data_IF_108602801904
#
_entry.id   IF_108602801904
#
_cell.length_a   1.000
_cell.length_b   1.000
_cell.length_c   1.000
_cell.angle_alpha   90.00
_cell.angle_beta   90.00
_cell.angle_gamma   90.00
#
_symmetry.space_group_name_H-M   'P 1'
#
loop_
_entity.id
_entity.type
_entity.pdbx_description
1 polymer ?
#
# COMPACT_ATOMS: atom_id res chain seq x y z
N UNK A 1 20.48 -6.21 -12.76
CA UNK A 1 19.05 -6.20 -12.21
C UNK A 1 17.82 -6.12 -13.03
N UNK A 2 16.87 -7.32 -12.80
CA UNK A 2 16.53 -7.85 -13.32
C UNK A 2 15.02 -6.74 -13.86
N UNK A 3 15.22 -6.91 -15.60
CA UNK A 3 14.25 -5.95 -15.86
C UNK A 3 12.84 -5.87 -15.64
N UNK A 4 12.28 -7.14 -15.47
CA UNK A 4 10.75 -7.63 -14.80
C UNK A 4 10.46 -6.59 -13.48
N UNK A 5 10.87 -6.66 -12.94
CA UNK A 5 11.29 -5.85 -11.51
C UNK A 5 11.01 -4.42 -11.51
N UNK A 6 11.67 -3.83 -12.55
CA UNK A 6 12.01 -2.42 -12.61
C UNK A 6 10.77 -2.11 -12.96
N UNK A 7 10.30 -2.95 -14.12
CA UNK A 7 8.58 -2.44 -14.71
C UNK A 7 7.72 -2.94 -13.64
N UNK A 8 7.46 -3.43 -12.67
CA UNK A 8 7.01 -3.74 -11.93
C UNK A 8 6.90 -2.70 -11.04
N UNK A 9 7.91 -1.75 -10.54
CA UNK A 9 8.17 -1.00 -9.97
C UNK A 9 7.41 0.25 -10.32
N UNK A 10 7.54 0.60 -11.52
CA UNK A 10 7.28 1.36 -12.33
C UNK A 10 5.53 1.52 -12.20
N UNK A 11 5.22 0.41 -12.12
CA UNK A 11 3.57 0.03 -12.01
C UNK A 11 3.20 0.82 -10.83
N UNK A 12 4.19 0.66 -9.82
CA UNK A 12 3.87 0.82 -8.44
C UNK A 12 4.07 2.34 -7.89
N UNK A 13 5.03 3.26 -8.43
CA UNK A 13 5.59 4.40 -8.23
C UNK A 13 4.44 4.94 -8.96
N UNK A 14 3.63 4.93 -10.34
CA UNK A 14 2.66 5.07 -10.81
C UNK A 14 1.54 5.50 -10.24
N UNK A 15 1.03 4.17 -9.39
CA UNK A 15 -0.24 4.38 -8.66
C UNK A 15 0.14 4.53 -7.48
N UNK A 16 1.28 4.67 -6.75
CA UNK A 16 1.65 5.61 -5.38
C UNK A 16 1.46 7.13 -5.60
N UNK A 17 2.02 7.49 -7.04
CA UNK A 17 1.49 9.04 -7.19
C UNK A 17 -0.07 9.33 -7.63
N UNK A 18 -0.76 8.86 -7.95
CA UNK A 18 -2.14 9.01 -8.08
C UNK A 18 -2.98 8.55 -6.90
N UNK A 19 -2.72 8.05 -5.90
CA UNK A 19 -2.96 7.45 -4.71
C UNK A 19 -2.86 8.97 -3.62
N UNK A 20 -1.57 9.29 -4.13
CA UNK A 20 -1.45 10.60 -3.46
C UNK A 20 -2.25 11.69 -3.87
N UNK A 21 -2.13 12.08 -4.79
CA UNK A 21 -3.81 13.03 -5.70
C UNK A 21 -4.73 12.50 -5.35
N UNK A 22 -5.41 11.45 -4.82
CA UNK A 22 -6.68 11.33 -4.74
C UNK A 22 -7.14 11.91 -3.75
N UNK A 23 -5.82 11.84 -2.21
CA UNK A 23 -6.70 12.88 -1.33
C UNK A 23 -7.21 13.99 -1.40
N UNK A 24 -7.46 14.70 -2.93
CA UNK A 24 -7.48 16.16 -3.02
C UNK A 24 -9.22 16.04 -3.01
N UNK A 25 -9.97 15.20 -3.32
CA UNK A 25 -11.37 15.13 -3.16
C UNK A 25 -12.09 15.37 -1.85
N UNK A 26 -12.79 16.46 -1.63
CA UNK A 26 -13.11 16.67 0.09
C UNK A 26 -14.39 15.78 -0.11
N UNK A 27 -14.56 14.42 0.12
CA UNK A 27 -15.39 13.25 0.71
C UNK A 27 -14.87 11.87 1.37
N UNK A 28 -14.74 12.19 2.49
CA UNK A 28 -14.14 11.24 3.35
C UNK A 28 -14.57 9.56 3.82
N UNK A 29 -15.42 9.43 2.76
CA UNK A 29 -16.01 7.76 2.55
C UNK A 29 -15.31 7.50 1.33
N UNK A 30 -15.53 8.28 -0.19
CA UNK A 30 -15.24 7.70 -1.10
C UNK A 30 -13.49 7.89 -0.95
N UNK A 31 -12.80 8.74 -0.12
CA UNK A 31 -11.85 8.37 -0.36
C UNK A 31 -11.15 7.35 -0.47
N UNK A 32 -11.21 6.44 0.89
CA UNK A 32 -10.93 5.17 1.28
C UNK A 32 -11.74 4.07 0.02
N UNK A 33 -12.62 3.99 -0.81
CA UNK A 33 -13.02 3.09 -1.56
C UNK A 33 -11.89 4.33 -2.99
N UNK A 34 -12.10 5.18 -3.47
CA UNK A 34 -10.88 5.20 -4.49
C UNK A 34 -9.53 4.70 -4.10
N UNK A 35 -8.85 5.26 -3.06
CA UNK A 35 -7.62 4.40 -3.13
C UNK A 35 -7.64 2.77 -2.94
N UNK A 36 -8.61 2.24 -2.41
CA UNK A 36 -9.09 1.04 -2.88
C UNK A 36 -9.03 0.26 -4.11
N UNK A 37 -9.67 1.24 -5.08
CA UNK A 37 -10.02 0.86 -6.84
C UNK A 37 -8.53 0.66 -7.22
N UNK A 38 -7.68 2.53 -6.62
CA UNK A 38 -6.53 2.34 -7.30
C UNK A 38 -5.53 1.22 -6.95
N UNK A 39 -5.54 0.65 -5.52
CA UNK A 39 -4.91 -0.47 -5.06
C UNK A 39 -4.98 -1.90 -5.91
N UNK A 40 -6.39 -2.03 -5.86
CA UNK A 40 -6.62 -2.98 -6.91
C UNK A 40 -6.45 -2.92 -8.46
N UNK A 41 -6.23 -1.76 -8.96
CA UNK A 41 -6.24 -1.29 -10.34
C UNK A 41 -4.61 -1.76 -10.55
N UNK A 42 -3.54 -1.40 -9.32
CA UNK A 42 -2.39 -1.33 -9.38
C UNK A 42 -2.25 -3.08 -9.45
N UNK A 43 -2.94 -3.86 -8.54
CA UNK A 43 -2.50 -5.30 -8.39
C UNK A 43 -2.24 -5.95 -9.40
N UNK A 44 -4.19 -5.92 -10.15
CA UNK A 44 -4.18 -6.05 -11.62
C UNK A 44 -3.40 -6.14 -12.67
N UNK A 45 -2.42 -4.79 -12.46
CA UNK A 45 -1.23 -4.54 -13.62
C UNK A 45 -0.30 -5.42 -13.22
N UNK A 46 0.17 -5.43 -11.69
CA UNK A 46 1.11 -6.17 -11.68
C UNK A 46 0.92 -7.46 -11.87
N UNK A 47 -0.51 -8.21 -11.47
CA UNK A 47 -0.96 -9.70 -11.76
C UNK A 47 -0.86 -9.95 -13.54
N UNK A 48 -0.94 -9.17 -14.39
CA UNK A 48 -1.05 -8.87 -15.89
C UNK A 48 0.49 -9.03 -15.92
N UNK A 49 1.70 -8.45 -15.37
CA UNK A 49 2.49 -8.03 -15.86
C UNK A 49 3.52 -9.53 -15.75
N UNK A 50 3.48 -10.19 -14.66
CA UNK A 50 3.73 -11.15 -13.86
C UNK A 50 2.51 -12.77 -14.49
N UNK A 51 1.61 -12.55 -15.32
CA UNK A 51 0.96 -13.56 -15.94
C UNK A 51 0.26 -14.75 -15.10
N UNK A 52 0.27 -13.46 -13.92
CA UNK A 52 -0.70 -14.27 -12.62
C UNK A 52 -2.58 -14.09 -13.07
N UNK A 53 -3.46 -15.06 -12.84
CA UNK A 53 -4.95 -14.82 -12.89
C UNK A 53 -4.70 -13.82 -11.48
N UNK A 54 -5.85 -12.45 -11.91
CA UNK A 54 -6.02 -11.72 -11.44
C UNK A 54 -7.05 -12.36 -10.47
N UNK A 55 -7.52 -12.08 -8.90
CA UNK A 55 -8.66 -12.22 -8.50
C UNK A 55 -8.99 -10.96 -7.67
N UNK A 56 -10.20 -10.39 -7.61
CA UNK A 56 -10.42 -9.33 -7.34
C UNK A 56 -10.89 -9.54 -5.92
N UNK A 57 -11.47 -10.74 -5.43
CA UNK A 57 -12.27 -10.86 -3.81
C UNK A 57 -10.60 -11.01 -3.44
N UNK A 58 -10.12 -12.04 -3.50
CA UNK A 58 -8.74 -12.07 -2.79
C UNK A 58 -7.45 -11.06 -2.52
N UNK A 59 -7.77 -10.21 -3.63
CA UNK A 59 -7.16 -9.05 -3.67
C UNK A 59 -7.89 -8.34 -2.13
N UNK A 60 -8.53 -7.91 -2.91
CA UNK A 60 -9.41 -6.93 -1.78
C UNK A 60 -9.47 -7.40 0.30
N UNK A 61 -9.49 -8.53 -0.47
CA UNK A 61 -9.28 -9.41 1.38
C UNK A 61 -8.03 -8.84 1.92
N UNK A 62 -7.08 -9.28 0.85
CA UNK A 62 -5.85 -8.69 1.25
C UNK A 62 -4.96 -7.44 1.65
N UNK A 63 -6.08 -6.13 0.77
CA UNK A 63 -5.96 -5.32 0.64
C UNK A 63 -6.72 -4.58 2.66
N UNK A 64 -7.79 -5.21 2.73
CA UNK A 64 -8.51 -5.15 4.13
C UNK A 64 -7.30 -5.65 5.15
N UNK A 65 -6.90 -6.61 5.13
CA UNK A 65 -6.18 -7.14 6.26
C UNK A 65 -4.83 -6.27 6.08
N UNK A 66 -4.25 -6.00 5.38
CA UNK A 66 -2.88 -5.23 5.64
C UNK A 66 -3.23 -3.78 6.02
N UNK A 67 -4.44 -3.20 5.10
CA UNK A 67 -4.70 -1.60 5.57
C UNK A 67 -5.17 -1.55 6.83
N UNK A 68 -5.75 -2.63 7.82
CA UNK A 68 -6.13 -2.77 8.88
C UNK A 68 -4.82 -2.69 10.04
N UNK A 69 -3.69 -3.13 9.30
CA UNK A 69 -2.35 -2.60 10.49
C UNK A 69 -1.94 -1.70 10.43
N UNK A 70 -2.33 -0.06 10.00
CA UNK A 70 -2.26 1.15 9.34
C UNK A 70 -3.25 1.51 9.31
N UNK A 71 -3.77 1.77 10.51
CA UNK A 71 -4.95 3.22 10.31
C UNK A 71 -4.91 4.13 10.90
N UNK A 72 -5.08 5.28 11.05
CA UNK A 72 -4.74 6.27 11.00
C UNK A 72 -5.90 6.51 12.24
N UNK A 73 -6.21 6.18 13.06
CA UNK A 73 -7.84 6.14 13.98
C UNK A 73 -7.28 7.43 14.84
N UNK A 74 -7.84 8.15 15.34
CA UNK A 74 -8.01 9.43 15.67
C UNK A 74 -7.78 9.57 17.15
N UNK A 75 -8.04 8.20 17.65
CA UNK A 75 -8.39 8.60 19.23
C UNK A 75 -7.81 6.88 19.97
N UNK A 76 -7.74 6.10 19.28
CA UNK A 76 -7.41 4.73 19.49
C UNK A 76 -6.21 4.07 19.57
N UNK A 77 -5.40 4.03 21.19
CA UNK A 77 -4.46 3.19 21.42
C UNK A 77 -4.15 1.68 20.88
N UNK A 78 -4.68 1.69 19.54
CA UNK A 78 -4.90 0.23 19.00
C UNK A 78 -3.69 -0.60 18.14
N UNK A 79 -2.43 -0.89 18.52
CA UNK A 79 -1.10 -1.67 18.20
C UNK A 79 -0.48 -0.23 17.15
N UNK A 80 -1.07 1.14 16.87
CA UNK A 80 -0.37 2.36 16.19
C UNK A 80 1.02 2.85 17.29
N UNK A 81 0.39 3.20 18.47
CA UNK A 81 1.15 3.83 19.74
C UNK A 81 3.25 3.53 19.44
N UNK A 82 3.73 2.49 18.84
CA UNK A 82 4.93 2.00 18.48
C UNK A 82 5.41 2.65 17.07
N UNK A 83 4.98 2.09 16.02
CA UNK A 83 5.14 2.60 14.73
C UNK A 83 4.61 4.07 14.52
N UNK A 84 3.87 4.92 15.27
CA UNK A 84 3.98 6.30 14.94
C UNK A 84 5.10 7.01 15.44
N UNK A 85 5.22 6.48 16.38
CA UNK A 85 6.87 6.86 16.70
C UNK A 85 7.86 6.91 16.20
N UNK A 86 7.85 5.67 15.09
CA UNK A 86 9.00 5.50 14.18
C UNK A 86 8.57 6.17 12.95
N UNK A 87 7.57 7.16 12.92
CA UNK A 87 7.68 7.76 11.95
C UNK A 87 7.75 9.09 11.74
N UNK A 88 8.66 9.33 11.95
CA UNK A 88 8.94 10.99 12.49
C UNK A 88 8.45 12.36 11.38
N UNK A 89 8.34 11.70 10.25
CA UNK A 89 8.13 12.66 9.16
C UNK A 89 6.54 12.86 9.11
N UNK A 90 5.66 12.20 10.35
CA UNK A 90 4.04 12.48 10.70
C UNK A 90 3.91 13.70 11.15
N UNK A 91 4.97 13.96 12.18
CA UNK A 91 5.19 14.97 13.03
C UNK A 91 5.51 15.90 12.03
N UNK A 92 6.63 16.56 11.30
CA UNK A 92 6.74 17.29 9.96
C UNK A 92 5.88 17.79 9.39
N UNK A 93 4.95 16.93 8.35
CA UNK A 93 4.16 16.81 7.77
C UNK A 93 2.52 17.96 8.58
N UNK A 94 2.61 19.20 7.66
CA UNK A 94 1.65 19.89 7.83
C UNK A 94 0.27 18.82 7.82
N UNK A 95 -0.73 18.81 8.19
CA UNK A 95 -2.05 18.12 8.16
C UNK A 95 -3.16 17.79 6.63
N UNK A 96 -2.53 19.07 5.45
CA UNK A 96 -3.00 18.87 3.96
C UNK A 96 -2.26 17.54 3.59
N UNK A 97 -1.09 17.41 3.80
CA UNK A 97 -0.75 16.21 3.42
C UNK A 97 -0.21 15.04 3.67
N UNK A 98 -0.87 14.99 5.09
CA UNK A 98 -0.47 13.36 6.06
C UNK A 98 -1.67 12.73 4.90
N UNK A 99 -2.80 13.29 4.63
CA UNK A 99 -3.56 11.57 3.64
C UNK A 99 -2.73 11.75 2.64
N UNK A 100 -2.61 12.69 1.60
CA UNK A 100 -1.95 12.16 0.44
C UNK A 100 -0.49 11.21 0.46
N UNK A 101 0.65 11.60 1.84
CA UNK A 101 1.53 10.96 1.49
C UNK A 101 1.38 9.52 2.09
N UNK A 102 0.41 9.57 3.30
CA UNK A 102 -0.43 8.16 3.81
C UNK A 102 -0.91 7.20 2.76
N UNK A 103 -1.66 7.47 1.74
CA UNK A 103 -2.56 7.08 0.97
C UNK A 103 -1.11 6.44 -0.25
N UNK A 104 -0.58 7.32 -0.80
CA UNK A 104 0.84 6.73 -1.42
C UNK A 104 1.76 6.05 -0.68
N UNK A 105 2.10 6.14 0.56
CA UNK A 105 2.91 5.15 1.19
C UNK A 105 2.11 3.91 1.40
N UNK A 106 1.07 3.70 1.52
CA UNK A 106 0.21 2.41 1.54
C UNK A 106 0.15 1.70 0.32
N UNK A 107 0.04 2.06 -0.71
CA UNK A 107 -0.25 2.17 -1.90
C UNK A 107 1.32 1.30 -2.33
N UNK A 108 2.18 2.08 -2.44
CA UNK A 108 3.68 1.62 -2.40
C UNK A 108 4.23 0.52 -1.62
N UNK A 109 3.76 0.19 -0.23
CA UNK A 109 3.93 -0.88 0.47
C UNK A 109 3.37 -2.29 -0.23
N UNK A 110 2.29 -1.85 -0.59
CA UNK A 110 1.11 -2.74 -0.67
C UNK A 110 2.07 -4.00 -2.39
N UNK A 111 2.72 -2.33 -3.25
CA UNK A 111 2.75 -2.70 -4.58
C UNK A 111 4.22 -3.51 -3.94
N UNK A 112 5.03 -3.30 -3.00
CA UNK A 112 6.39 -4.28 -2.79
C UNK A 112 6.05 -5.39 -2.20
N UNK A 113 5.04 -5.71 -1.57
CA UNK A 113 4.73 -6.49 -1.00
C UNK A 113 4.26 -7.50 -2.03
N UNK A 114 3.59 -7.30 -2.73
CA UNK A 114 2.81 -8.43 -4.03
C UNK A 114 4.13 -8.43 -4.78
N UNK A 115 5.01 -7.49 -5.79
CA UNK A 115 6.07 -7.96 -6.40
C UNK A 115 6.91 -8.65 -6.00
N UNK A 116 7.35 -8.83 -4.46
CA UNK A 116 8.01 -9.99 -3.96
C UNK A 116 7.47 -11.07 -4.13
N UNK A 117 6.19 -11.21 -3.88
CA UNK A 117 5.66 -12.17 -3.54
C UNK A 117 5.23 -12.91 -4.90
N UNK A 118 5.16 -12.66 -5.83
CA UNK A 118 5.03 -13.22 -7.82
C UNK A 118 6.54 -13.43 -8.20
N UNK A 119 7.55 -12.56 -7.73
CA UNK A 119 8.81 -12.60 -8.52
C UNK A 119 9.53 -14.16 -7.18
N UNK A 120 8.64 -14.65 -6.17
CA UNK A 120 9.23 -15.74 -5.35
C UNK A 120 8.45 -16.77 -5.91
N UNK A 121 7.48 -16.64 -6.98
CA UNK A 121 6.89 -17.61 -7.95
C UNK A 121 5.19 -17.82 -7.05
N UNK A 122 4.89 -16.89 -6.02
CA UNK A 122 3.45 -17.41 -4.96
C UNK A 122 2.56 -16.53 -6.14
N UNK A 123 1.31 -17.15 -5.62
CA UNK A 123 -0.19 -16.31 -6.35
C UNK A 123 -0.93 -15.83 -5.15
N UNK A 124 -2.13 -14.98 -5.68
CA UNK A 124 -2.93 -14.86 -4.75
C UNK A 124 -3.33 -15.62 -4.07
N UNK A 125 -3.66 -17.18 -4.02
CA UNK A 125 -4.07 -17.92 -3.43
C UNK A 125 -2.67 -18.21 -2.15
N UNK A 126 -1.35 -17.80 -2.21
CA UNK A 126 -0.49 -18.04 -1.41
C UNK A 126 0.00 -17.27 -0.50
N UNK A 127 -0.79 -16.10 -0.97
CA UNK A 127 -0.30 -14.99 -0.24
C UNK A 127 -1.15 -14.93 1.42
N UNK A 128 -0.11 -14.99 2.41
CA UNK A 128 -0.62 -14.86 3.98
C UNK A 128 -0.43 -13.75 4.34
N UNK A 129 -1.59 -12.99 4.59
CA UNK A 129 -1.65 -11.73 4.97
C UNK A 129 -0.61 -11.39 6.33
N UNK A 130 -0.71 -12.58 7.02
CA UNK A 130 -0.30 -12.32 8.28
C UNK A 130 1.30 -12.32 8.67
N UNK A 131 1.64 -13.47 7.84
CA UNK A 131 3.32 -13.62 7.32
C UNK A 131 3.87 -12.40 6.45
N UNK A 132 3.08 -11.81 6.16
CA UNK A 132 3.23 -10.47 4.79
C UNK A 132 3.27 -9.33 5.89
N UNK A 133 2.69 -8.91 6.70
CA UNK A 133 2.12 -7.47 7.52
C UNK A 133 3.48 -6.91 8.05
N UNK A 134 4.71 -8.04 8.47
CA UNK A 134 5.75 -7.31 9.19
C UNK A 134 6.42 -6.56 7.72
N UNK A 135 6.38 -7.27 6.86
CA UNK A 135 7.55 -6.66 5.74
C UNK A 135 6.92 -5.85 5.25
N UNK A 136 5.11 -5.66 5.26
CA UNK A 136 4.37 -4.42 4.74
C UNK A 136 4.97 -2.98 5.46
N UNK A 137 4.82 -3.36 6.86
CA UNK A 137 5.17 -2.02 7.89
C UNK A 137 6.32 -2.13 7.68
N UNK A 138 7.11 -2.41 7.32
CA UNK A 138 8.64 -2.15 7.14
C UNK A 138 8.57 -1.54 5.73
N UNK A 139 8.43 -1.69 4.88
CA UNK A 139 8.47 -0.83 3.67
C UNK A 139 7.43 0.60 3.34
N UNK A 140 6.62 0.20 4.23
CA UNK A 140 5.84 1.63 4.87
C UNK A 140 6.62 2.48 5.28
N UNK A 141 7.08 2.08 6.58
CA UNK A 141 8.25 3.13 7.56
C UNK A 141 9.22 3.14 6.36
N UNK A 142 9.63 3.09 5.99
CA UNK A 142 11.00 3.04 4.70
C UNK A 142 10.35 4.15 3.64
N UNK A 143 9.29 4.02 2.91
CA UNK A 143 9.04 4.73 2.38
C UNK A 143 8.94 6.07 2.78
N UNK A 144 7.71 6.27 4.10
CA UNK A 144 7.12 6.88 4.63
C UNK A 144 8.72 7.98 4.79
N UNK A 145 9.88 7.44 5.44
CA UNK A 145 11.54 8.24 5.82
C UNK A 145 11.65 8.72 4.63
N UNK A 146 11.36 8.12 3.16
CA UNK A 146 11.79 8.79 2.17
C UNK A 146 11.33 10.22 1.52
N UNK A 147 10.06 10.95 2.32
CA UNK A 147 9.43 12.04 2.54
C UNK A 147 10.27 13.04 2.85
#
# INVERSE_FOLDING_TARGET
MNERIEQAREIVKKYMWISSGAGIIPVPILDISIITAVQLKMISCLAKHYEIPFSKSITQSIITSLGSTITISSGSRGIIGSTLKAIPVLGNLSAPFIMPTFAGTATYALGIVFIQHFESGGTFLDLDPDKTREFYKKEFIKKSQAY
#
